data_IF_358927756746
#
_entry.id   IF_358927756746
#
_cell.length_a   1.000
_cell.length_b   1.000
_cell.length_c   1.000
_cell.angle_alpha   90.00
_cell.angle_beta   90.00
_cell.angle_gamma   90.00
#
_symmetry.space_group_name_H-M   'P 1'
#
loop_
_entity.id
_entity.type
_entity.pdbx_description
1 polymer ?
#
# COMPACT_ATOMS: atom_id res chain seq x y z
N UNK A 1 -12.56 -33.29 -56.00
CA UNK A 1 -12.87 -34.76 -54.86
C UNK A 1 -12.78 -34.13 -53.36
N UNK A 2 -13.69 -33.33 -53.04
CA UNK A 2 -15.25 -33.61 -52.23
C UNK A 2 -14.87 -34.94 -51.23
N UNK A 3 -14.97 -34.27 -50.25
CA UNK A 3 -16.48 -34.72 -49.56
C UNK A 3 -16.03 -34.41 -47.57
N UNK A 4 -17.00 -33.83 -46.89
CA UNK A 4 -17.02 -34.19 -45.53
C UNK A 4 -16.50 -34.41 -44.59
N UNK A 5 -16.95 -34.25 -43.59
CA UNK A 5 -18.25 -34.15 -42.42
C UNK A 5 -18.03 -33.07 -41.82
N UNK A 6 -19.51 -31.60 -41.57
CA UNK A 6 -19.95 -30.86 -41.20
C UNK A 6 -20.23 -32.07 -39.86
N UNK A 7 -20.20 -31.80 -38.68
CA UNK A 7 -20.59 -31.55 -37.33
C UNK A 7 -21.45 -30.66 -36.95
N UNK A 8 -22.76 -30.24 -37.28
CA UNK A 8 -23.82 -29.41 -36.70
C UNK A 8 -24.73 -30.10 -35.10
N UNK A 9 -24.60 -30.09 -34.09
CA UNK A 9 -25.68 -29.93 -33.28
C UNK A 9 -25.90 -28.82 -32.41
N UNK A 10 -26.87 -28.44 -32.75
CA UNK A 10 -28.39 -28.13 -32.23
C UNK A 10 -28.42 -27.53 -30.81
N UNK A 11 -29.30 -26.60 -30.83
CA UNK A 11 -29.64 -25.88 -29.89
C UNK A 11 -30.69 -26.68 -29.04
N UNK A 12 -30.77 -26.74 -27.52
CA UNK A 12 -31.55 -27.27 -26.80
C UNK A 12 -32.17 -25.91 -25.89
N UNK A 13 -33.42 -25.07 -26.27
CA UNK A 13 -33.96 -23.95 -25.31
C UNK A 13 -34.96 -24.84 -24.94
N UNK A 14 -34.98 -24.91 -23.19
CA UNK A 14 -35.62 -25.30 -22.54
C UNK A 14 -36.28 -24.24 -21.67
N UNK A 15 -37.20 -23.29 -21.68
CA UNK A 15 -37.80 -21.95 -21.66
C UNK A 15 -38.85 -22.76 -20.08
N UNK A 16 -38.41 -23.05 -18.73
CA UNK A 16 -39.66 -23.22 -17.90
C UNK A 16 -39.82 -22.19 -16.57
N UNK A 17 -40.60 -21.60 -16.86
CA UNK A 17 -41.79 -21.39 -15.53
C UNK A 17 -40.72 -20.11 -14.52
N UNK A 18 -41.45 -19.13 -15.34
CA UNK A 18 -41.87 -18.21 -13.65
C UNK A 18 -42.87 -18.45 -12.58
N UNK A 19 -42.72 -18.63 -11.00
CA UNK A 19 -43.58 -18.75 -10.12
C UNK A 19 -42.51 -17.67 -9.49
N UNK A 20 -43.61 -16.64 -9.77
CA UNK A 20 -43.85 -15.29 -8.26
C UNK A 20 -44.40 -16.23 -7.15
N UNK A 21 -43.82 -15.58 -5.47
CA UNK A 21 -43.73 -16.03 -4.87
C UNK A 21 -44.78 -14.49 -4.53
N UNK A 22 -45.82 -14.39 -4.58
CA UNK A 22 -46.59 -13.37 -4.18
C UNK A 22 -46.19 -12.83 -2.78
N UNK A 23 -45.31 -11.89 -2.44
CA UNK A 23 -45.21 -10.70 -0.85
C UNK A 23 -46.87 -10.91 -0.72
N UNK A 24 -47.12 -11.38 0.78
CA UNK A 24 -48.33 -11.15 1.58
C UNK A 24 -47.53 -9.72 2.34
N UNK A 25 -47.40 -9.19 1.97
CA UNK A 25 -48.06 -7.66 2.51
C UNK A 25 -48.18 -7.80 4.27
N UNK A 26 -47.71 -7.78 5.53
CA UNK A 26 -48.15 -7.05 6.39
C UNK A 26 -47.95 -6.13 6.81
N UNK A 27 -48.56 -5.34 6.95
CA UNK A 27 -48.95 -3.38 6.96
C UNK A 27 -48.50 -3.41 8.19
N UNK A 28 -47.63 -2.85 8.56
CA UNK A 28 -46.97 -1.67 9.51
C UNK A 28 -48.04 -0.68 9.93
N UNK A 29 -48.63 -0.21 11.05
CA UNK A 29 -48.68 1.40 11.26
C UNK A 29 -47.44 1.59 11.84
N UNK A 30 -46.96 2.90 10.88
CA UNK A 30 -45.93 4.19 10.98
C UNK A 30 -45.38 4.56 12.02
N UNK A 31 -44.45 4.87 12.57
CA UNK A 31 -43.57 5.92 12.99
C UNK A 31 -44.11 7.34 13.63
N UNK A 32 -43.44 7.84 14.81
CA UNK A 32 -42.03 7.62 14.90
C UNK A 32 -41.86 8.62 16.54
N UNK A 33 -40.72 9.52 16.73
CA UNK A 33 -39.14 9.14 16.62
C UNK A 33 -38.82 9.84 18.32
N UNK A 34 -37.90 8.77 18.70
CA UNK A 34 -36.75 9.42 19.26
C UNK A 34 -35.26 8.34 19.77
N UNK A 35 -34.32 9.11 19.20
CA UNK A 35 -32.89 9.20 19.89
C UNK A 35 -32.09 7.82 19.65
N UNK A 36 -30.96 7.88 19.17
CA UNK A 36 -29.62 7.50 19.91
C UNK A 36 -29.17 6.29 19.51
N UNK A 37 -28.50 6.18 18.05
CA UNK A 37 -27.42 4.97 17.74
C UNK A 37 -26.57 4.54 18.90
N UNK A 38 -27.09 3.76 19.49
CA UNK A 38 -26.02 2.87 20.48
C UNK A 38 -25.15 1.97 19.53
N UNK A 39 -23.51 2.52 19.05
CA UNK A 39 -22.75 1.92 19.09
C UNK A 39 -22.54 0.22 19.33
N UNK A 40 -21.94 -0.72 18.90
CA UNK A 40 -21.80 -1.64 19.06
C UNK A 40 -20.43 -1.98 19.77
N UNK A 41 -20.82 -1.89 21.03
CA UNK A 41 -19.62 -2.01 22.07
C UNK A 41 -18.99 -3.71 21.35
N UNK A 42 -17.65 -3.63 21.01
CA UNK A 42 -17.03 -4.65 20.91
C UNK A 42 -16.98 -5.40 22.33
N UNK A 43 -17.04 -6.58 22.43
CA UNK A 43 -16.59 -7.55 23.89
C UNK A 43 -15.30 -7.04 24.20
N UNK A 44 -15.23 -5.88 25.07
CA UNK A 44 -14.20 -5.79 25.88
C UNK A 44 -13.69 -7.12 26.91
N UNK A 45 -12.96 -7.50 26.54
CA UNK A 45 -12.40 -8.35 27.59
C UNK A 45 -12.80 -8.40 28.83
N UNK A 46 -13.62 -9.50 30.11
CA UNK A 46 -13.85 -9.03 30.97
C UNK A 46 -12.66 -8.26 32.09
N UNK A 47 -13.01 -6.69 32.22
CA UNK A 47 -12.08 -6.20 32.76
C UNK A 47 -12.14 -6.90 34.70
N UNK A 48 -11.04 -7.44 34.70
CA UNK A 48 -10.54 -7.91 36.04
C UNK A 48 -10.99 -7.27 37.03
N UNK A 49 -12.62 -7.14 37.48
CA UNK A 49 -13.19 -5.96 38.42
C UNK A 49 -12.83 -5.78 39.97
N UNK A 50 -12.41 -4.63 40.71
CA UNK A 50 -11.52 -4.53 41.97
C UNK A 50 -12.47 -5.19 42.57
N UNK A 51 -11.65 -5.99 43.62
CA UNK A 51 -12.34 -6.50 44.82
C UNK A 51 -12.40 -5.60 45.84
N UNK A 52 -14.11 -5.94 46.09
CA UNK A 52 -14.50 -5.25 47.70
C UNK A 52 -14.47 -6.44 48.41
N UNK A 53 -13.70 -5.90 49.96
CA UNK A 53 -13.42 -7.18 50.42
C UNK A 53 -14.80 -7.02 51.94
N UNK A 54 -15.26 -7.84 52.31
CA UNK A 54 -16.82 -7.61 53.42
C UNK A 54 -15.65 -8.02 54.64
N UNK A 55 -16.29 -7.71 55.50
CA UNK A 55 -15.81 -8.21 57.18
C UNK A 55 -15.87 -9.35 57.90
N UNK A 56 -16.93 -10.44 56.79
CA UNK A 56 -16.76 -11.85 57.36
C UNK A 56 -15.80 -12.64 56.70
N UNK A 57 -14.76 -11.96 55.42
CA UNK A 57 -13.28 -12.19 54.95
C UNK A 57 -14.00 -12.93 53.32
N UNK A 58 -15.31 -12.62 52.85
CA UNK A 58 -15.87 -13.25 51.67
C UNK A 58 -15.26 -11.34 50.92
N UNK A 59 -15.30 -11.94 49.33
CA UNK A 59 -14.89 -10.60 48.88
C UNK A 59 -15.94 -10.83 47.39
N UNK A 60 -16.47 -9.31 46.84
CA UNK A 60 -17.02 -9.57 45.74
C UNK A 60 -16.35 -8.55 44.59
N UNK A 61 -16.49 -9.47 43.34
CA UNK A 61 -15.85 -8.44 42.21
C UNK A 61 -16.85 -7.87 41.75
N UNK A 62 -16.44 -6.26 41.68
CA UNK A 62 -17.06 -5.05 41.77
C UNK A 62 -16.49 -4.14 40.53
N UNK A 63 -16.73 -3.10 39.21
CA UNK A 63 -16.61 -2.67 38.97
C UNK A 63 -16.50 -1.24 39.16
N UNK A 64 -17.24 -0.74 39.92
CA UNK A 64 -17.46 0.57 40.54
C UNK A 64 -18.30 0.46 41.86
N UNK A 65 -17.52 1.29 42.46
CA UNK A 65 -18.06 1.54 43.92
C UNK A 65 -18.64 2.64 44.51
N UNK A 66 -19.58 3.27 45.00
CA UNK A 66 -20.06 4.90 45.61
C UNK A 66 -20.65 5.10 47.25
N UNK A 67 -19.91 5.66 47.98
CA UNK A 67 -20.14 5.90 48.93
C UNK A 67 -21.37 6.51 49.37
N UNK A 68 -22.53 6.37 49.81
CA UNK A 68 -23.65 7.32 50.07
C UNK A 68 -23.99 6.85 51.98
N UNK A 69 -23.13 7.82 52.14
CA UNK A 69 -23.19 7.43 53.74
C UNK A 69 -23.19 6.57 54.38
N UNK A 70 -24.36 5.97 54.76
CA UNK A 70 -24.29 4.88 55.64
C UNK A 70 -24.34 3.50 54.94
N UNK A 71 -24.91 3.60 53.78
CA UNK A 71 -24.52 2.44 52.70
C UNK A 71 -23.82 2.77 51.38
N UNK A 72 -23.10 1.39 50.97
CA UNK A 72 -22.03 1.62 49.55
C UNK A 72 -23.22 0.88 48.40
N UNK A 73 -23.09 1.71 48.11
CA UNK A 73 -23.47 0.85 46.20
C UNK A 73 -22.82 0.83 45.52
N UNK A 74 -22.68 -0.79 45.24
CA UNK A 74 -21.44 -1.11 44.27
C UNK A 74 -22.56 -1.69 43.05
N UNK A 75 -21.23 -2.19 41.69
CA UNK A 75 -22.13 -2.57 40.24
C UNK A 75 -21.34 -3.37 41.03
N UNK A 76 -21.70 -4.64 40.65
CA UNK A 76 -20.88 -6.21 40.50
C UNK A 76 -20.80 -6.73 39.32
N UNK A 77 -19.48 -6.74 39.56
CA UNK A 77 -19.29 -7.24 37.95
C UNK A 77 -19.16 -8.82 37.37
N UNK A 78 -19.77 -9.57 38.34
CA UNK A 78 -20.51 -10.97 38.09
C UNK A 78 -22.11 -10.88 37.43
N UNK A 79 -22.51 -9.56 38.04
CA UNK A 79 -24.12 -9.98 37.84
C UNK A 79 -24.98 -8.72 36.89
N UNK A 80 -23.72 -8.12 36.63
CA UNK A 80 -23.77 -6.57 36.18
C UNK A 80 -25.02 -5.39 36.89
N UNK A 81 -25.22 -6.00 37.71
CA UNK A 81 -26.44 -4.78 38.64
C UNK A 81 -25.87 -3.85 39.91
N UNK A 82 -26.55 -2.91 40.26
CA UNK A 82 -26.23 -2.42 41.19
C UNK A 82 -26.82 -2.99 42.45
N UNK A 83 -25.93 -3.49 43.26
CA UNK A 83 -26.09 -3.65 44.64
C UNK A 83 -25.98 -2.58 46.01
N UNK A 84 -26.94 -2.84 47.45
CA UNK A 84 -26.59 -1.91 48.44
C UNK A 84 -26.42 -2.63 49.33
N UNK A 85 -24.70 -2.13 50.16
CA UNK A 85 -24.41 -3.32 51.38
C UNK A 85 -24.05 -2.01 52.21
N UNK A 86 -24.28 -2.60 53.92
CA UNK A 86 -24.27 -1.52 54.58
C UNK A 86 -22.25 -0.99 54.57
N UNK A 87 -22.31 0.37 55.28
CA UNK A 87 -20.35 0.52 55.21
C UNK A 87 -19.99 -0.11 56.25
N UNK A 88 -20.58 -0.24 57.10
CA UNK A 88 -20.18 -1.39 58.52
C UNK A 88 -19.74 -2.75 57.90
N UNK A 89 -20.13 -3.28 57.03
CA UNK A 89 -19.84 -4.53 56.55
C UNK A 89 -18.23 -4.76 55.33
N UNK A 90 -18.21 -3.63 55.16
CA UNK A 90 -17.14 -3.73 54.04
C UNK A 90 -15.54 -3.02 54.69
N UNK A 91 -14.73 -3.96 54.97
CA UNK A 91 -13.21 -4.12 54.98
C UNK A 91 -12.46 -3.08 54.11
N UNK A 92 -12.08 -1.60 54.79
CA UNK A 92 -11.46 -0.93 53.42
C UNK A 92 -10.04 -1.04 53.53
N UNK A 93 -9.67 -1.77 54.49
CA UNK A 93 -8.43 -1.61 55.02
C UNK A 93 -7.47 -3.07 53.99
N UNK A 94 -8.40 -4.01 53.80
CA UNK A 94 -8.18 -4.93 53.19
C UNK A 94 -8.46 -4.75 51.49
N UNK A 95 -9.89 -3.91 51.33
CA UNK A 95 -10.20 -3.73 50.26
C UNK A 95 -9.00 -2.53 49.37
N UNK A 96 -8.39 -1.79 50.16
CA UNK A 96 -7.11 -1.03 49.77
C UNK A 96 -6.10 -1.89 49.28
N UNK A 97 -5.95 -2.60 50.33
CA UNK A 97 -4.19 -3.84 49.82
C UNK A 97 -4.65 -5.13 48.67
N UNK A 98 -5.78 -5.38 48.83
CA UNK A 98 -6.72 -5.96 47.22
C UNK A 98 -6.26 -5.35 46.06
N UNK A 99 -6.68 -3.78 46.07
CA UNK A 99 -7.01 -3.03 44.74
C UNK A 99 -5.42 -2.65 44.44
N UNK A 100 -4.43 -2.31 45.31
CA UNK A 100 -2.58 -1.93 45.33
C UNK A 100 -2.39 -3.29 44.60
N UNK A 101 -2.19 -4.26 45.44
CA UNK A 101 -1.80 -5.42 44.46
C UNK A 101 -2.64 -5.94 43.33
N UNK A 102 -3.47 -5.78 42.99
CA UNK A 102 -4.25 -5.83 41.66
C UNK A 102 -3.43 -5.13 40.46
N UNK A 103 -2.88 -3.89 40.98
CA UNK A 103 -2.63 -2.93 40.40
C UNK A 103 -1.39 -2.77 39.73
N UNK A 104 -0.56 -3.90 41.06
CA UNK A 104 0.97 -4.05 40.37
C UNK A 104 0.90 -4.97 39.85
N UNK A 105 0.43 -5.89 40.23
CA UNK A 105 0.09 -7.17 39.18
C UNK A 105 0.07 -6.98 37.41
N UNK A 106 -1.09 -5.98 37.40
CA UNK A 106 -2.03 -5.35 35.98
C UNK A 106 0.00 -4.61 35.94
N UNK A 107 0.45 -3.76 36.05
CA UNK A 107 1.52 -2.83 35.91
C UNK A 107 2.47 -4.03 34.89
N UNK A 108 2.81 -5.52 36.01
CA UNK A 108 3.50 -5.82 35.55
C UNK A 108 3.78 -7.28 34.42
N UNK A 109 2.32 -7.41 34.41
CA UNK A 109 1.62 -7.78 32.94
C UNK A 109 1.97 -6.99 31.73
N UNK A 110 1.24 -5.68 31.62
CA UNK A 110 1.72 -4.39 30.44
C UNK A 110 2.65 -4.69 30.09
N UNK A 111 3.83 -4.52 31.22
CA UNK A 111 5.59 -4.57 31.20
C UNK A 111 5.57 -5.47 30.17
N UNK A 112 5.22 -6.98 30.63
CA UNK A 112 5.75 -8.17 29.93
C UNK A 112 5.18 -8.08 28.89
N UNK A 113 4.02 -7.92 28.46
CA UNK A 113 3.33 -7.67 26.98
C UNK A 113 4.00 -6.96 25.89
N UNK A 114 4.00 -5.72 26.74
CA UNK A 114 4.90 -4.56 25.90
C UNK A 114 6.39 -5.08 25.11
N UNK A 115 7.22 -5.63 26.46
CA UNK A 115 8.51 -6.58 26.24
C UNK A 115 8.22 -7.52 24.90
N UNK A 116 7.37 -8.61 25.12
CA UNK A 116 7.16 -9.48 24.46
C UNK A 116 6.53 -9.12 23.01
N UNK A 117 5.80 -8.27 22.94
CA UNK A 117 5.35 -7.66 21.65
C UNK A 117 6.60 -6.59 20.78
N UNK A 118 7.45 -5.96 21.82
CA UNK A 118 8.77 -5.42 21.23
C UNK A 118 9.70 -5.92 20.82
N UNK A 119 9.72 -7.49 21.38
CA UNK A 119 10.74 -8.80 20.87
C UNK A 119 10.11 -9.30 19.82
N UNK A 120 8.93 -9.29 19.48
CA UNK A 120 8.54 -10.22 18.60
C UNK A 120 8.33 -9.66 17.15
N UNK A 121 8.45 -7.62 17.21
CA UNK A 121 8.00 -7.09 16.59
C UNK A 121 9.91 -6.82 15.86
N UNK A 122 10.94 -7.42 16.40
CA UNK A 122 12.33 -7.13 16.47
C UNK A 122 12.84 -8.62 15.84
N UNK A 123 12.40 -10.03 16.54
CA UNK A 123 12.58 -11.46 16.25
C UNK A 123 11.77 -11.59 14.85
N UNK A 124 10.64 -11.34 14.48
CA UNK A 124 10.41 -11.35 12.56
C UNK A 124 11.78 -10.97 12.16
N UNK A 125 12.25 -11.98 11.53
CA UNK A 125 13.30 -11.99 10.20
C UNK A 125 12.96 -11.15 9.70
N UNK A 126 13.29 -9.98 9.13
CA UNK A 126 12.72 -9.09 8.20
C UNK A 126 13.73 -9.52 6.82
N UNK A 127 13.34 -11.05 6.66
CA UNK A 127 13.73 -11.47 5.29
C UNK A 127 13.62 -10.89 4.23
N UNK A 128 14.46 -10.02 3.96
CA UNK A 128 14.82 -8.52 3.05
C UNK A 128 14.12 -9.03 1.88
N UNK A 129 13.99 -10.42 1.39
CA UNK A 129 12.90 -10.68 -0.22
C UNK A 129 11.22 -10.37 0.66
N UNK A 130 10.54 -10.89 2.04
CA UNK A 130 9.23 -10.89 1.85
C UNK A 130 8.62 -9.42 1.87
N UNK A 131 8.81 -9.05 0.21
CA UNK A 131 7.80 -8.03 -0.09
C UNK A 131 7.39 -6.93 0.70
N UNK A 132 8.47 -5.29 -0.10
CA UNK A 132 8.49 -4.22 0.88
C UNK A 132 7.10 -3.85 0.95
N UNK A 133 6.61 -3.31 2.31
CA UNK A 133 5.14 -2.58 2.29
C UNK A 133 5.66 -1.48 1.67
N UNK A 134 4.55 -1.26 0.88
CA UNK A 134 4.42 0.60 0.41
C UNK A 134 3.38 1.01 1.15
N UNK A 135 2.24 0.26 1.35
CA UNK A 135 0.90 0.62 1.85
C UNK A 135 0.19 0.22 2.48
N UNK A 136 -0.41 0.44 3.63
CA UNK A 136 -1.26 -1.21 4.25
C UNK A 136 -1.96 -1.69 3.42
N UNK A 137 -1.48 -3.24 3.49
CA UNK A 137 -1.94 -4.19 2.56
C UNK A 137 -1.63 -4.27 1.16
N UNK A 138 -0.22 -3.36 0.74
CA UNK A 138 0.44 -3.34 -0.53
C UNK A 138 1.41 -4.06 -0.75
N UNK A 139 2.10 -5.03 -1.02
CA UNK A 139 3.69 -5.35 -1.37
C UNK A 139 4.03 -5.36 -2.43
N UNK A 140 5.51 -5.19 -2.65
CA UNK A 140 5.66 -5.24 -3.88
C UNK A 140 6.67 -6.90 -3.77
N UNK A 141 6.64 -7.09 -5.35
CA UNK A 141 7.05 -8.66 -5.62
C UNK A 141 8.58 -8.76 -5.65
N UNK A 142 9.23 -9.52 -4.96
CA UNK A 142 10.52 -9.98 -4.57
C UNK A 142 11.01 -9.88 -6.54
N UNK A 143 12.49 -8.61 -6.27
CA UNK A 143 13.24 -8.86 -7.08
C UNK A 143 13.75 -7.25 -7.23
N UNK A 144 14.88 -7.49 -8.26
CA UNK A 144 15.30 -5.83 -8.71
C UNK A 144 14.27 -5.53 -9.69
N UNK A 145 13.83 -4.05 -9.36
CA UNK A 145 13.30 -3.86 -11.03
C UNK A 145 12.33 -2.61 -10.52
N UNK A 146 12.04 -1.63 -11.30
CA UNK A 146 10.80 -0.53 -11.26
C UNK A 146 9.39 -1.25 -11.58
N UNK A 147 8.38 -0.49 -10.43
CA UNK A 147 7.02 -0.95 -10.31
C UNK A 147 6.01 -0.36 -10.28
N UNK A 148 4.97 -0.60 -10.68
CA UNK A 148 4.10 0.90 -10.89
C UNK A 148 2.74 0.28 -9.96
N UNK A 149 2.37 1.08 -8.94
CA UNK A 149 1.09 0.58 -7.80
C UNK A 149 -0.06 1.02 -8.78
N UNK A 150 -0.92 0.31 -8.77
CA UNK A 150 -2.35 1.39 -9.53
C UNK A 150 -3.32 0.62 -8.75
N UNK A 151 -3.71 1.10 -7.67
CA UNK A 151 -4.70 1.26 -6.68
C UNK A 151 -4.35 0.50 -5.47
N UNK A 152 -4.03 -1.17 -5.53
CA UNK A 152 -4.71 -2.31 -4.58
C UNK A 152 -3.63 -3.08 -5.95
N UNK A 153 -3.16 -2.89 -7.41
CA UNK A 153 -2.42 -3.79 -8.15
C UNK A 153 -1.06 -3.32 -8.12
N UNK A 154 -0.06 -4.36 -8.08
CA UNK A 154 1.35 -3.66 -8.13
C UNK A 154 2.33 -4.94 -9.51
N UNK A 155 2.55 -4.15 -10.45
CA UNK A 155 3.18 -4.97 -11.80
C UNK A 155 4.03 -4.09 -12.16
N UNK A 156 5.55 -5.47 -12.25
CA UNK A 156 6.45 -4.89 -12.93
C UNK A 156 6.87 -4.26 -13.95
N UNK A 157 7.19 -3.12 -14.32
CA UNK A 157 8.26 -2.55 -15.18
C UNK A 157 9.18 -3.05 -16.01
N UNK A 158 8.82 -3.51 -17.14
CA UNK A 158 10.05 -4.14 -17.93
C UNK A 158 10.93 -2.63 -18.71
N UNK A 159 12.30 -2.85 -18.52
CA UNK A 159 12.61 -1.80 -19.34
C UNK A 159 13.43 -2.01 -21.13
N UNK A 160 12.68 -0.95 -21.71
CA UNK A 160 13.04 -1.24 -23.03
C UNK A 160 14.55 -0.35 -23.79
N UNK A 161 14.86 -1.46 -24.25
CA UNK A 161 16.31 -0.66 -24.58
C UNK A 161 15.91 0.48 -26.25
N UNK A 162 16.65 1.35 -26.66
CA UNK A 162 16.77 2.34 -27.41
C UNK A 162 17.47 2.30 -28.41
N UNK A 163 17.16 2.12 -29.41
CA UNK A 163 18.45 1.47 -30.78
C UNK A 163 18.13 3.22 -31.44
N UNK A 164 19.83 3.67 -31.32
CA UNK A 164 20.71 4.75 -32.48
C UNK A 164 20.75 4.86 -33.47
N UNK A 165 20.23 5.59 -34.45
CA UNK A 165 20.02 5.61 -35.87
C UNK A 165 20.63 6.68 -36.47
N UNK A 166 21.48 6.72 -37.08
CA UNK A 166 21.93 7.39 -37.60
C UNK A 166 20.80 8.23 -39.31
N UNK A 167 21.02 9.73 -39.37
CA UNK A 167 20.18 9.99 -40.48
C UNK A 167 20.86 9.59 -42.21
N UNK A 168 20.19 8.99 -42.77
CA UNK A 168 21.04 8.76 -43.66
C UNK A 168 21.13 10.14 -45.07
N UNK A 169 20.42 11.01 -44.82
CA UNK A 169 20.36 11.72 -45.95
C UNK A 169 21.91 12.77 -44.92
N UNK A 170 21.90 13.03 -44.05
CA UNK A 170 23.04 13.60 -43.31
C UNK A 170 24.47 12.99 -43.38
N UNK A 171 23.99 11.92 -43.31
CA UNK A 171 25.54 11.22 -43.88
C UNK A 171 26.01 11.56 -44.96
N UNK A 172 25.29 11.31 -45.58
CA UNK A 172 25.51 11.17 -47.58
C UNK A 172 26.36 12.46 -47.55
N UNK A 173 25.29 13.68 -47.29
CA UNK A 173 25.91 15.13 -47.19
C UNK A 173 26.99 15.36 -46.81
N UNK A 174 27.64 14.90 -45.87
CA UNK A 174 28.84 14.88 -44.65
C UNK A 174 29.68 14.14 -45.66
N UNK A 175 29.30 13.00 -46.44
CA UNK A 175 30.68 12.02 -47.19
C UNK A 175 30.64 13.24 -48.57
N UNK A 176 29.84 13.71 -49.06
CA UNK A 176 29.85 14.67 -50.75
C UNK A 176 30.30 15.72 -50.24
N UNK A 177 30.21 16.50 -48.60
CA UNK A 177 30.50 17.65 -48.57
C UNK A 177 32.05 18.00 -48.14
N UNK A 178 33.40 18.36 -48.94
CA UNK A 178 34.71 18.17 -48.23
C UNK A 178 35.03 18.89 -46.65
N UNK A 179 33.14 20.19 -46.31
CA UNK A 179 33.20 21.48 -45.31
C UNK A 179 32.76 20.06 -44.31
N UNK A 180 33.79 20.35 -43.07
CA UNK A 180 33.18 19.63 -41.48
C UNK A 180 32.15 20.56 -41.03
N UNK A 181 31.38 21.62 -41.42
CA UNK A 181 30.61 22.28 -41.26
C UNK A 181 29.20 21.37 -41.16
N UNK A 182 28.70 20.47 -41.94
CA UNK A 182 27.49 19.48 -41.52
C UNK A 182 27.25 18.77 -40.18
N UNK A 183 25.89 19.02 -39.47
CA UNK A 183 26.23 18.20 -38.11
C UNK A 183 25.35 16.82 -38.50
N UNK A 184 26.12 15.68 -37.93
CA UNK A 184 25.67 14.60 -37.77
C UNK A 184 24.44 14.85 -36.72
N UNK A 185 23.07 14.22 -37.90
CA UNK A 185 22.01 13.72 -36.71
C UNK A 185 21.85 12.37 -36.55
N UNK A 186 21.56 11.97 -35.42
CA UNK A 186 21.50 10.79 -34.65
C UNK A 186 19.82 10.45 -34.18
N UNK A 187 19.02 9.83 -34.52
CA UNK A 187 17.55 9.52 -33.96
C UNK A 187 17.75 8.44 -32.73
N UNK A 188 17.27 8.59 -31.57
CA UNK A 188 17.34 7.49 -30.30
C UNK A 188 15.76 7.24 -30.52
N UNK A 189 15.51 6.09 -30.96
CA UNK A 189 14.11 5.43 -31.58
C UNK A 189 13.64 3.91 -30.51
N UNK A 190 12.71 3.83 -29.98
CA UNK A 190 12.30 2.57 -29.60
C UNK A 190 11.28 1.64 -30.67
N UNK A 191 12.00 0.47 -31.03
CA UNK A 191 11.23 -0.22 -31.92
C UNK A 191 9.08 -0.25 -31.51
N UNK A 192 8.55 -0.63 -32.04
CA UNK A 192 7.30 -0.93 -31.95
C UNK A 192 5.96 0.88 -32.04
N UNK A 193 4.97 0.70 -32.74
CA UNK A 193 4.15 1.62 -32.66
C UNK A 193 3.38 1.68 -31.36
N UNK A 194 3.45 0.87 -30.54
CA UNK A 194 2.30 0.94 -29.33
C UNK A 194 3.66 0.50 -28.40
N UNK A 195 3.40 1.31 -26.41
CA UNK A 195 3.57 1.02 -25.69
C UNK A 195 3.03 -0.63 -25.73
N UNK A 196 4.56 -1.25 -24.84
CA UNK A 196 4.56 -2.75 -23.98
C UNK A 196 3.26 -3.11 -23.17
N UNK A 197 3.34 -1.56 -22.17
CA UNK A 197 2.13 -1.51 -21.14
C UNK A 197 1.70 -0.26 -21.37
N UNK A 198 0.20 -0.26 -20.65
CA UNK A 198 -0.04 1.14 -20.73
C UNK A 198 -0.95 1.06 -19.20
N UNK A 199 -0.72 2.56 -18.88
CA UNK A 199 -0.61 3.10 -17.12
C UNK A 199 -2.19 3.85 -17.44
N UNK A 200 -2.92 3.63 -16.56
CA UNK A 200 -4.46 4.46 -17.37
C UNK A 200 -4.72 5.00 -15.74
N UNK A 201 -4.18 5.24 -14.72
CA UNK A 201 -3.98 5.52 -13.48
C UNK A 201 -4.00 7.18 -13.52
N UNK A 202 -5.25 8.34 -13.20
CA UNK A 202 -4.79 9.45 -13.37
C UNK A 202 -3.72 10.04 -12.32
N UNK A 203 -2.99 9.50 -11.28
CA UNK A 203 -2.05 9.61 -10.55
C UNK A 203 -1.37 8.07 -10.86
N UNK A 204 -0.66 7.50 -11.42
CA UNK A 204 0.64 6.61 -11.04
C UNK A 204 1.90 6.87 -10.37
N UNK A 205 1.86 5.93 -9.27
CA UNK A 205 2.98 6.14 -8.52
C UNK A 205 4.01 4.91 -8.82
N UNK A 206 4.83 5.14 -8.49
CA UNK A 206 6.39 4.07 -9.14
C UNK A 206 6.90 4.29 -8.28
N UNK A 207 7.58 3.33 -7.99
CA UNK A 207 8.66 2.28 -6.62
C UNK A 207 9.79 1.95 -7.41
N UNK A 208 11.13 2.25 -7.17
CA UNK A 208 12.04 1.37 -7.08
C UNK A 208 12.75 0.51 -6.38
N UNK A 209 13.22 -0.54 -6.85
CA UNK A 209 14.07 -1.50 -5.49
C UNK A 209 14.86 -1.65 -6.27
N UNK A 210 15.97 -1.50 -4.99
CA UNK A 210 16.97 -1.76 -5.76
C UNK A 210 17.85 -2.82 -4.86
N UNK A 211 18.73 -3.87 -5.89
CA UNK A 211 19.19 -4.66 -4.53
C UNK A 211 19.90 -4.43 -3.91
N UNK A 212 20.69 -4.92 -2.58
CA UNK A 212 21.67 -4.68 -2.01
C UNK A 212 23.09 -4.30 -2.21
N UNK A 213 23.58 -3.50 -1.82
CA UNK A 213 24.62 -2.82 -2.84
C UNK A 213 26.23 -4.44 -2.60
N UNK A 214 25.82 -5.27 -3.65
CA UNK A 214 26.49 -6.73 -4.05
C UNK A 214 27.62 -5.89 -4.51
N UNK A 215 29.04 -5.78 -4.61
CA UNK A 215 30.01 -5.99 -5.71
C UNK A 215 30.10 -6.52 -6.95
N UNK A 216 29.72 -7.75 -6.50
CA UNK A 216 29.87 -9.00 -7.73
C UNK A 216 28.37 -9.11 -8.29
N UNK A 217 27.24 -8.17 -7.97
CA UNK A 217 26.37 -8.15 -8.82
C UNK A 217 26.26 -7.05 -9.62
N UNK A 218 26.36 -7.26 -11.21
CA UNK A 218 25.90 -5.79 -12.33
C UNK A 218 24.05 -5.80 -11.94
N UNK A 219 23.59 -4.68 -11.32
CA UNK A 219 22.14 -4.37 -11.11
C UNK A 219 21.89 -3.64 -12.85
N UNK A 220 20.78 -3.97 -12.90
CA UNK A 220 20.21 -3.17 -14.44
C UNK A 220 20.13 -1.86 -13.98
N UNK A 221 19.76 -1.32 -12.83
CA UNK A 221 19.24 -0.10 -12.03
C UNK A 221 20.85 0.85 -12.35
N UNK A 222 20.89 1.86 -14.00
CA UNK A 222 22.08 2.59 -13.53
C UNK A 222 21.48 3.56 -12.64
N UNK A 223 22.63 4.14 -11.62
CA UNK A 223 23.07 4.82 -10.61
C UNK A 223 23.11 6.40 -11.66
N UNK A 224 22.60 7.48 -10.83
CA UNK A 224 22.71 8.93 -11.51
C UNK A 224 24.50 9.03 -10.87
N UNK A 225 25.11 9.97 -12.24
CA UNK A 225 26.24 10.77 -12.20
C UNK A 225 26.36 11.98 -11.21
N UNK A 226 25.31 12.19 -10.74
CA UNK A 226 24.96 13.55 -9.82
C UNK A 226 25.23 13.41 -8.65
N UNK A 227 26.37 14.48 -7.93
CA UNK A 227 26.84 13.79 -6.29
C UNK A 227 25.47 14.64 -5.46
N UNK A 228 25.38 13.55 -4.75
CA UNK A 228 24.33 13.54 -3.64
C UNK A 228 23.41 12.77 -3.71
N UNK A 229 22.75 12.57 -5.11
CA UNK A 229 21.68 11.80 -5.52
C UNK A 229 21.88 10.04 -5.57
N UNK A 230 20.80 9.64 -4.97
CA UNK A 230 21.29 8.43 -4.71
C UNK A 230 19.99 7.54 -5.74
N UNK A 231 20.48 6.82 -6.55
CA UNK A 231 19.06 6.11 -7.20
C UNK A 231 19.29 6.50 -8.87
N UNK A 232 18.50 6.13 -10.02
CA UNK A 232 18.49 6.70 -10.80
C UNK A 232 17.86 7.77 -11.49
N UNK A 233 18.32 8.45 -12.31
CA UNK A 233 17.75 9.62 -13.16
C UNK A 233 16.95 9.02 -13.91
N UNK A 234 15.58 9.56 -13.60
CA UNK A 234 13.79 9.28 -14.11
C UNK A 234 13.76 10.65 -14.56
N UNK A 235 12.99 10.45 -16.02
CA UNK A 235 12.17 11.41 -16.69
C UNK A 235 10.90 11.01 -17.01
N UNK A 236 9.62 12.08 -17.63
CA UNK A 236 8.24 11.50 -18.20
C UNK A 236 8.58 12.26 -19.95
N UNK A 237 9.10 11.34 -20.52
CA UNK A 237 9.82 12.15 -21.93
C UNK A 237 8.34 11.61 -23.08
N UNK A 238 7.71 12.36 -23.92
CA UNK A 238 7.01 12.47 -25.05
C UNK A 238 7.32 11.94 -26.12
N UNK A 239 6.79 10.77 -26.63
CA UNK A 239 7.41 10.22 -27.24
C UNK A 239 6.85 10.33 -28.74
N UNK A 240 7.40 10.79 -30.09
CA UNK A 240 6.95 11.07 -31.23
C UNK A 240 6.76 9.62 -32.24
N UNK A 241 5.25 9.27 -32.52
CA UNK A 241 5.24 8.14 -33.01
C UNK A 241 5.62 8.75 -34.82
N UNK A 242 6.77 8.21 -35.19
CA UNK A 242 7.18 8.36 -36.88
C UNK A 242 7.58 6.89 -37.54
N UNK A 243 6.63 6.45 -38.55
CA UNK A 243 6.86 5.10 -39.20
C UNK A 243 6.47 4.16 -38.74
N UNK A 244 6.00 3.79 -37.50
CA UNK A 244 5.63 2.35 -36.93
C UNK A 244 6.71 2.67 -35.17
N UNK A 245 7.51 3.33 -35.64
CA UNK A 245 8.30 3.67 -34.36
C UNK A 245 8.41 4.99 -33.56
N UNK A 246 8.74 4.67 -32.41
CA UNK A 246 8.56 6.15 -31.14
C UNK A 246 9.78 6.50 -31.26
N UNK A 247 9.86 7.62 -31.99
CA UNK A 247 11.02 8.40 -31.78
C UNK A 247 11.32 9.36 -30.21
N UNK A 248 12.28 8.86 -29.20
CA UNK A 248 12.83 9.12 -28.24
C UNK A 248 13.19 10.73 -28.23
N UNK A 249 14.38 10.85 -28.97
CA UNK A 249 15.65 11.93 -29.17
C UNK A 249 16.04 12.32 -30.56
N UNK A 250 15.86 13.37 -30.73
CA UNK A 250 17.07 13.95 -32.04
C UNK A 250 18.37 14.50 -31.68
N UNK A 251 19.75 13.90 -31.79
CA UNK A 251 20.94 14.54 -31.40
C UNK A 251 21.79 14.70 -32.50
N UNK A 252 22.00 16.03 -32.51
CA UNK A 252 23.22 16.72 -33.47
C UNK A 252 23.74 16.92 -33.11
N UNK A 253 25.47 16.70 -33.92
CA UNK A 253 26.58 16.77 -33.52
C UNK A 253 27.44 17.14 -34.50
N UNK A 254 27.99 18.28 -33.96
CA UNK A 254 29.52 19.13 -35.01
C UNK A 254 30.42 19.39 -34.44
N UNK A 255 31.57 18.84 -35.42
CA UNK A 255 32.88 18.49 -34.96
C UNK A 255 33.05 17.52 -33.59
N UNK A 256 31.95 16.66 -33.35
CA UNK A 256 32.58 15.60 -31.59
C UNK A 256 31.58 16.28 -30.86
N UNK A 257 31.08 17.40 -30.96
CA UNK A 257 30.40 18.26 -29.54
C UNK A 257 28.89 17.99 -30.43
N UNK A 258 28.34 17.67 -29.06
CA UNK A 258 26.85 17.61 -29.32
C UNK A 258 26.50 19.58 -29.12
N UNK A 259 25.38 19.72 -30.15
CA UNK A 259 25.42 20.99 -30.79
C UNK A 259 23.62 20.90 -29.88
N UNK A 260 22.94 20.10 -30.39
CA UNK A 260 21.51 20.09 -29.85
C UNK A 260 21.09 18.94 -29.90
N UNK A 261 20.34 18.82 -28.65
CA UNK A 261 19.67 17.56 -28.11
C UNK A 261 18.30 17.90 -28.43
N UNK A 262 17.18 16.99 -28.86
CA UNK A 262 15.90 17.73 -29.02
C UNK A 262 15.12 16.32 -28.07
N UNK A 263 15.10 16.84 -27.07
CA UNK A 263 14.09 16.23 -26.28
C UNK A 263 12.98 16.25 -25.53
N UNK A 264 11.56 15.98 -25.74
CA UNK A 264 10.31 16.70 -25.31
C UNK A 264 9.84 15.97 -23.76
N UNK A 265 10.89 16.35 -23.44
CA UNK A 265 10.59 16.39 -21.38
C UNK A 265 9.29 16.79 -21.26
N UNK A 266 8.29 15.98 -20.34
CA UNK A 266 7.43 16.61 -19.57
C UNK A 266 7.70 16.77 -18.28
N UNK A 267 8.17 16.02 -17.09
CA UNK A 267 8.11 16.27 -15.57
C UNK A 267 9.57 15.82 -15.53
N UNK A 268 10.28 16.15 -14.63
CA UNK A 268 11.16 15.30 -13.91
C UNK A 268 10.74 14.78 -12.81
N UNK A 269 11.04 13.70 -12.43
CA UNK A 269 10.88 12.69 -11.41
C UNK A 269 11.89 12.94 -9.73
N UNK A 270 12.08 13.32 -8.77
CA UNK A 270 12.11 13.37 -8.03
C UNK A 270 12.46 12.20 -7.24
N UNK A 271 13.65 11.49 -6.95
CA UNK A 271 13.76 10.36 -5.99
C UNK A 271 13.32 10.69 -4.41
N UNK A 272 12.28 10.16 -3.81
CA UNK A 272 12.33 10.34 -2.15
C UNK A 272 12.48 9.02 -1.92
N UNK A 273 13.43 8.83 -0.66
CA UNK A 273 13.77 7.56 -0.22
C UNK A 273 13.11 7.43 1.19
N UNK A 274 12.81 6.41 1.48
CA UNK A 274 11.99 5.77 2.71
C UNK A 274 12.21 4.56 2.62
N UNK A 275 13.26 4.62 4.04
CA UNK A 275 13.75 3.86 4.64
C UNK A 275 15.01 2.65 4.36
N UNK A 276 14.93 1.93 3.04
CA UNK A 276 15.39 1.24 1.83
C UNK A 276 14.62 1.13 0.46
N UNK A 277 13.84 2.33 0.37
CA UNK A 277 12.94 2.30 -0.64
C UNK A 277 13.41 3.48 -1.30
N UNK A 278 13.12 3.24 -2.97
CA UNK A 278 13.10 5.07 -3.53
C UNK A 278 11.91 4.91 -4.19
N UNK A 279 10.98 6.05 -3.32
CA UNK A 279 9.23 6.14 -4.34
C UNK A 279 9.91 7.43 -4.84
N UNK A 280 9.12 6.99 -6.06
CA UNK A 280 9.11 8.70 -7.80
C UNK A 280 7.85 9.22 -7.19
N UNK A 281 8.32 10.62 -6.88
CA UNK A 281 7.20 11.39 -7.08
C UNK A 281 7.76 12.48 -8.22
N UNK A 282 6.44 12.49 -9.37
CA UNK A 282 7.01 13.70 -10.24
C UNK A 282 6.66 15.08 -10.05
N UNK A 283 7.53 15.50 -10.11
CA UNK A 283 7.34 17.18 -10.07
C UNK A 283 7.09 17.83 -10.89
N UNK A 284 5.94 18.76 -11.22
CA UNK A 284 5.75 19.38 -12.26
C UNK A 284 7.08 20.24 -12.53
N UNK A 285 7.34 20.70 -13.80
CA UNK A 285 8.58 21.95 -14.11
C UNK A 285 7.32 22.66 -14.03
N UNK A 286 7.52 23.86 -13.40
CA UNK A 286 6.97 25.09 -14.26
C UNK A 286 7.90 25.81 -15.49
#
# INVERSE_FOLDING_TARGET
MSLLRCIRILAVSTLLAASAVSARAQAQPEANPNGGSKKAASPSAPDRGKRLVLKDGSFQLVREYQKNGERVRYFSAERGDWEEIPVAMVDWDATAKAEATAAKEQDTLLKTVHREQEAQRTETPLDVDVSLPVAPGIFLPPGEGMFVVEGKSVTPLDQVGAAIKTDKKQLLKRVLSPVPIVPDKRNVEIPGAKATRRINSERPEFYLREAPPDPDQVSPVRKSSRPGETGPEIELVRLVVKGGKRELESIRRLFGQQVSEDRKSIMMARICRLENMLSLRFCQME
#
